data_IF_496513668403
#
_entry.id   IF_496513668403
#
_cell.length_a   1.000
_cell.length_b   1.000
_cell.length_c   1.000
_cell.angle_alpha   90.00
_cell.angle_beta   90.00
_cell.angle_gamma   90.00
#
_symmetry.space_group_name_H-M   'P 1'
#
loop_
_entity.id
_entity.type
_entity.pdbx_description
1 polymer ?
#
# COMPACT_ATOMS: atom_id res chain seq x y z
N UNK A 1 48.04 -16.78 29.23
CA UNK A 1 46.94 -17.10 29.50
C UNK A 1 46.47 -15.42 28.66
N UNK A 2 46.38 -16.11 27.38
CA UNK A 2 45.21 -15.09 26.41
C UNK A 2 43.77 -14.79 26.65
N UNK A 3 43.96 -13.92 26.79
CA UNK A 3 41.65 -13.14 26.95
C UNK A 3 41.42 -13.45 25.64
N UNK A 4 40.82 -14.52 25.36
CA UNK A 4 39.53 -14.28 23.87
C UNK A 4 38.76 -13.28 24.54
N UNK A 5 38.73 -12.60 23.59
CA UNK A 5 37.54 -11.28 23.77
C UNK A 5 36.39 -11.97 22.59
N UNK A 6 35.36 -12.86 22.99
CA UNK A 6 34.35 -12.55 22.60
C UNK A 6 33.50 -11.59 22.21
N UNK A 7 33.47 -11.52 20.77
CA UNK A 7 32.71 -10.47 19.89
C UNK A 7 31.54 -10.89 20.36
N UNK A 8 30.53 -10.51 20.48
CA UNK A 8 29.32 -10.31 20.33
C UNK A 8 29.15 -9.21 19.49
N UNK A 9 28.84 -10.37 18.50
CA UNK A 9 27.46 -9.77 17.16
C UNK A 9 26.37 -9.58 17.71
N UNK A 10 25.99 -8.36 18.09
CA UNK A 10 24.62 -7.65 18.53
C UNK A 10 23.86 -8.14 16.77
N UNK A 11 22.73 -8.83 16.74
CA UNK A 11 21.82 -9.13 16.00
C UNK A 11 20.78 -8.07 15.79
N UNK A 12 21.34 -7.05 14.71
CA UNK A 12 20.28 -5.84 15.17
C UNK A 12 18.83 -6.04 14.91
N UNK A 13 18.26 -5.45 15.95
CA UNK A 13 16.86 -5.77 15.51
C UNK A 13 16.14 -5.32 14.96
N UNK A 14 15.22 -6.27 14.24
CA UNK A 14 15.07 -5.47 12.98
C UNK A 14 13.99 -4.46 12.69
N UNK A 15 14.22 -3.48 12.13
CA UNK A 15 13.20 -1.94 11.71
C UNK A 15 12.29 -2.42 11.11
N UNK A 16 11.52 -1.08 10.71
CA UNK A 16 10.29 -1.10 10.06
C UNK A 16 10.85 -1.05 8.35
N UNK A 17 12.00 -0.14 8.27
CA UNK A 17 12.00 -0.07 7.51
C UNK A 17 12.69 -1.62 6.56
N UNK A 18 13.34 -2.20 7.34
CA UNK A 18 14.06 -3.44 6.94
C UNK A 18 12.92 -4.47 6.50
N UNK A 19 12.26 -4.52 7.55
CA UNK A 19 10.56 -5.12 7.49
C UNK A 19 9.99 -4.98 6.32
N UNK A 20 9.84 -3.91 5.76
CA UNK A 20 9.14 -3.26 4.81
C UNK A 20 9.79 -4.14 3.34
N UNK A 21 11.37 -3.56 3.56
CA UNK A 21 11.87 -4.16 2.43
C UNK A 21 11.70 -6.05 2.01
N UNK A 22 11.89 -6.56 3.45
CA UNK A 22 11.30 -8.25 3.30
C UNK A 22 10.21 -8.51 2.50
N UNK A 23 8.84 -7.35 3.29
CA UNK A 23 8.04 -7.97 2.34
C UNK A 23 8.00 -7.62 0.63
N UNK A 24 8.22 -6.57 0.67
CA UNK A 24 8.77 -6.55 -0.86
C UNK A 24 9.18 -7.12 -1.80
N UNK A 25 10.15 -7.42 -0.92
CA UNK A 25 11.05 -8.47 -1.99
C UNK A 25 9.71 -9.83 -1.96
N UNK A 26 9.44 -10.25 -1.11
CA UNK A 26 8.57 -11.72 -1.20
C UNK A 26 7.11 -11.18 -2.24
N UNK A 27 6.65 -10.27 -2.04
CA UNK A 27 5.58 -9.71 -3.35
C UNK A 27 6.50 -9.71 -4.44
N UNK A 28 7.63 -8.83 -4.89
CA UNK A 28 7.95 -9.21 -6.21
C UNK A 28 8.32 -10.47 -6.53
N UNK A 29 8.87 -11.37 -5.78
CA UNK A 29 9.10 -13.20 -6.15
C UNK A 29 7.74 -13.97 -6.78
N UNK A 30 7.00 -13.13 -6.06
CA UNK A 30 5.26 -13.62 -6.11
C UNK A 30 4.30 -13.00 -7.67
N UNK A 31 4.80 -11.69 -7.56
CA UNK A 31 4.19 -11.08 -8.83
C UNK A 31 5.02 -11.13 -9.56
N UNK A 32 6.12 -11.78 -10.06
CA UNK A 32 7.01 -11.70 -10.86
C UNK A 32 6.84 -13.12 -11.25
N UNK A 33 6.44 -13.83 -10.77
CA UNK A 33 6.61 -15.91 -11.12
C UNK A 33 4.50 -16.02 -11.47
N UNK A 34 3.59 -15.25 -11.20
CA UNK A 34 2.29 -15.82 -10.95
C UNK A 34 1.61 -14.80 -11.54
N UNK A 35 1.99 -13.36 -11.63
CA UNK A 35 0.94 -12.69 -12.32
C UNK A 35 1.18 -12.11 -13.32
N UNK A 36 1.96 -12.62 -14.08
CA UNK A 36 2.61 -12.02 -15.84
C UNK A 36 1.16 -11.80 -16.42
N UNK A 37 0.38 -11.50 -16.95
CA UNK A 37 -0.35 -10.93 -17.84
C UNK A 37 0.31 -10.72 -19.32
N UNK A 38 -0.51 -11.40 -20.55
CA UNK A 38 0.51 -11.30 -21.90
C UNK A 38 0.80 -10.27 -22.32
N UNK A 39 1.08 -8.54 -21.19
CA UNK A 39 0.96 -7.05 -21.80
C UNK A 39 1.38 -6.42 -20.51
N UNK A 40 1.55 -6.56 -19.64
CA UNK A 40 1.66 -6.13 -17.98
C UNK A 40 2.37 -7.08 -17.03
N UNK A 41 3.77 -6.48 -16.62
CA UNK A 41 3.70 -6.53 -15.63
C UNK A 41 3.67 -6.44 -13.80
N UNK A 42 3.70 -6.62 -12.60
CA UNK A 42 3.16 -6.68 -11.56
C UNK A 42 4.70 -6.49 -10.78
N UNK A 43 4.96 -5.32 -9.98
CA UNK A 43 6.36 -4.93 -9.22
C UNK A 43 5.79 -4.67 -8.50
N UNK A 44 6.71 -4.64 -6.67
CA UNK A 44 6.52 -3.51 -6.03
C UNK A 44 7.97 -3.00 -5.48
N UNK A 45 7.53 -1.78 -4.80
CA UNK A 45 8.86 -0.73 -4.28
C UNK A 45 8.51 -0.13 -3.35
N UNK A 46 9.56 0.51 -3.02
CA UNK A 46 9.56 0.60 -1.02
C UNK A 46 9.71 2.19 -1.85
N UNK A 47 8.95 3.50 -0.51
CA UNK A 47 9.78 4.58 -0.72
C UNK A 47 9.51 5.68 -2.07
N UNK A 48 8.29 5.31 -3.09
CA UNK A 48 8.32 5.95 -3.82
C UNK A 48 7.29 7.36 -3.43
N UNK A 49 7.73 8.22 -4.15
CA UNK A 49 6.99 8.85 -4.18
C UNK A 49 5.88 9.37 -4.99
N UNK A 50 4.18 9.35 -4.09
CA UNK A 50 3.69 9.90 -4.97
C UNK A 50 2.61 10.95 -5.02
N UNK A 51 2.75 11.40 -6.14
CA UNK A 51 1.79 13.01 -6.16
C UNK A 51 0.03 12.89 -5.52
N UNK A 52 -0.28 13.85 -4.31
CA UNK A 52 -1.35 13.95 -3.73
C UNK A 52 -2.31 15.19 -4.15
N UNK A 53 -1.70 16.13 -4.78
CA UNK A 53 -2.21 17.23 -5.32
C UNK A 53 -1.09 18.14 -5.88
N UNK A 54 -2.03 19.18 -6.27
CA UNK A 54 -1.46 20.01 -7.44
C UNK A 54 -1.81 21.66 -6.86
N UNK A 55 -1.27 22.82 -7.20
CA UNK A 55 -1.51 23.82 -6.75
C UNK A 55 -2.22 24.57 -7.78
N UNK A 56 -3.72 25.31 -7.73
CA UNK A 56 -3.86 26.76 -8.98
C UNK A 56 -3.04 27.71 -8.61
N UNK A 57 -2.65 28.27 -9.10
CA UNK A 57 -1.66 29.54 -9.29
C UNK A 57 -2.84 30.78 -9.65
N UNK A 58 -3.63 30.56 -10.32
CA UNK A 58 -4.87 31.67 -10.79
C UNK A 58 -6.11 31.06 -12.09
N UNK A 59 -6.54 31.72 -12.45
CA UNK A 59 -7.37 31.58 -13.43
C UNK A 59 -7.69 32.60 -14.93
N UNK A 60 -7.70 31.80 -15.87
CA UNK A 60 -8.14 32.78 -17.27
C UNK A 60 -9.58 33.11 -17.10
N UNK A 61 -9.81 34.09 -18.39
CA UNK A 61 -11.38 34.74 -18.69
C UNK A 61 -12.04 34.09 -18.11
N UNK A 62 -11.73 32.60 -18.91
CA UNK A 62 -12.99 31.38 -19.58
C UNK A 62 -13.01 30.90 -17.66
N UNK A 63 -12.39 30.87 -16.57
CA UNK A 63 -12.22 30.07 -15.38
C UNK A 63 -11.37 28.54 -15.61
N UNK A 64 -10.70 28.91 -16.50
CA UNK A 64 -9.87 27.65 -16.99
C UNK A 64 -8.28 27.79 -15.99
N UNK A 65 -8.05 27.25 -15.02
CA UNK A 65 -7.09 27.06 -13.78
C UNK A 65 -5.91 26.90 -14.61
N UNK A 66 -4.49 27.18 -14.05
CA UNK A 66 -3.53 27.67 -14.54
C UNK A 66 -2.56 27.03 -12.76
N UNK A 67 -1.61 25.91 -13.21
CA UNK A 67 -1.16 24.86 -12.36
C UNK A 67 -0.11 24.87 -12.37
N UNK A 68 0.53 24.84 -10.67
CA UNK A 68 2.20 24.92 -10.26
C UNK A 68 2.44 23.52 -11.30
N UNK A 69 4.14 23.95 -11.81
CA UNK A 69 4.66 22.79 -12.09
C UNK A 69 5.41 22.11 -11.04
N UNK A 70 5.12 22.51 -9.83
CA UNK A 70 5.53 21.62 -8.48
C UNK A 70 4.53 20.61 -8.30
N UNK A 71 4.44 19.51 -8.53
CA UNK A 71 3.57 18.68 -7.31
C UNK A 71 3.88 18.22 -6.25
N UNK A 72 3.24 18.31 -4.91
CA UNK A 72 3.23 18.04 -3.74
C UNK A 72 2.88 15.97 -3.58
N UNK A 73 4.26 15.59 -3.26
CA UNK A 73 4.20 14.17 -3.12
C UNK A 73 4.43 13.95 -1.61
N UNK A 74 3.77 12.61 -1.15
CA UNK A 74 4.14 12.02 -0.39
C UNK A 74 4.84 10.41 -0.50
N UNK A 75 6.25 10.24 0.26
CA UNK A 75 6.77 8.94 -0.03
C UNK A 75 5.66 8.20 0.63
N UNK A 76 5.27 7.31 -0.28
CA UNK A 76 4.88 5.69 0.67
C UNK A 76 5.59 4.48 1.12
N UNK A 77 5.88 3.64 1.98
CA UNK A 77 6.43 2.99 2.69
C UNK A 77 6.41 1.56 1.28
N UNK A 78 5.27 0.65 1.13
CA UNK A 78 5.15 0.37 -0.14
C UNK A 78 3.97 0.81 -1.37
N UNK A 79 4.47 0.22 -2.57
CA UNK A 79 3.91 0.32 -3.78
C UNK A 79 3.76 -0.24 -4.71
N UNK A 80 2.46 -1.13 -4.84
CA UNK A 80 2.57 -1.95 -6.03
C UNK A 80 1.90 -1.58 -7.48
N UNK A 81 2.52 -1.78 -7.99
CA UNK A 81 2.46 -1.23 -9.35
C UNK A 81 1.90 -2.01 -10.41
N UNK A 82 1.66 -1.63 -12.16
CA UNK A 82 1.30 -1.92 -13.06
C UNK A 82 2.47 -1.55 -14.31
N UNK A 83 3.27 -2.59 -14.87
CA UNK A 83 3.95 -1.60 -16.00
C UNK A 83 3.13 -2.29 -17.69
N UNK A 84 3.10 -1.51 -17.75
CA UNK A 84 1.87 -1.83 -19.30
C UNK A 84 2.57 -0.63 -20.66
N UNK A 85 3.86 -1.30 -21.18
CA UNK A 85 4.45 -0.93 -22.19
C UNK A 85 5.44 0.73 -21.70
N UNK A 86 4.96 1.38 -22.04
CA UNK A 86 5.37 2.79 -21.11
C UNK A 86 5.25 3.14 -20.10
N UNK A 87 4.17 3.03 -19.46
CA UNK A 87 3.13 3.83 -18.44
C UNK A 87 3.67 2.93 -17.34
N UNK A 88 3.20 3.30 -15.94
CA UNK A 88 3.29 2.88 -14.48
C UNK A 88 1.61 3.19 -14.12
N UNK A 89 1.49 2.18 -13.53
CA UNK A 89 0.04 2.41 -13.14
C UNK A 89 0.28 1.97 -11.47
N UNK A 90 -0.14 2.79 -10.54
CA UNK A 90 0.06 2.66 -9.28
C UNK A 90 -1.21 1.89 -9.09
N UNK A 91 -1.58 0.61 -7.96
CA UNK A 91 -2.41 -0.36 -7.80
C UNK A 91 -2.74 -0.24 -6.34
N UNK A 92 -1.61 -0.44 -5.57
CA UNK A 92 -2.03 -0.33 -4.56
C UNK A 92 -0.90 0.21 -3.63
N UNK A 93 -1.35 0.76 -2.82
CA UNK A 93 -0.37 1.75 -2.13
C UNK A 93 -0.75 0.84 -0.08
N UNK A 94 0.72 0.57 0.46
CA UNK A 94 0.33 -0.07 2.07
C UNK A 94 1.51 1.14 2.86
N UNK A 95 0.96 1.49 3.67
CA UNK A 95 1.35 1.87 4.67
C UNK A 95 2.36 0.83 5.61
N UNK A 96 3.26 1.56 6.27
CA UNK A 96 3.61 -0.03 6.99
C UNK A 96 3.92 1.00 8.71
N UNK A 97 3.63 -0.69 9.41
CA UNK A 97 4.34 0.10 10.73
C UNK A 97 4.72 -1.00 11.71
N UNK A 98 5.38 -1.19 12.29
CA UNK A 98 6.24 -2.48 13.16
C UNK A 98 5.79 -2.17 14.55
N UNK A 99 5.04 -3.13 15.21
CA UNK A 99 5.26 -2.86 16.69
C UNK A 99 4.20 -2.35 17.33
N UNK A 100 4.19 -0.89 17.07
CA UNK A 100 3.28 0.14 17.49
C UNK A 100 2.75 0.91 16.58
N UNK A 101 1.63 0.78 16.46
CA UNK A 101 0.54 1.27 15.83
C UNK A 101 -0.50 2.76 16.51
N UNK A 102 -0.05 3.94 16.78
CA UNK A 102 -0.83 5.08 16.81
C UNK A 102 -2.26 5.51 16.95
N UNK A 103 -2.79 6.35 17.45
CA UNK A 103 -4.02 7.12 16.87
C UNK A 103 -3.38 8.16 16.02
N UNK A 104 -2.38 8.72 16.06
CA UNK A 104 -1.74 9.65 15.22
C UNK A 104 -1.82 9.28 13.43
N UNK A 105 -0.97 8.16 13.60
CA UNK A 105 -0.48 7.15 12.55
C UNK A 105 -1.90 6.73 11.60
N UNK A 106 -2.58 6.07 12.37
CA UNK A 106 -4.20 5.99 11.41
C UNK A 106 -4.99 7.49 11.10
N UNK A 107 -5.16 8.09 11.61
CA UNK A 107 -5.22 9.76 11.06
C UNK A 107 -4.39 10.33 10.08
N UNK A 108 -2.98 10.04 10.24
CA UNK A 108 -2.32 10.50 9.15
C UNK A 108 -2.22 9.89 8.04
N UNK A 109 -2.16 8.46 8.38
CA UNK A 109 -2.14 7.43 6.81
C UNK A 109 -3.43 7.48 6.35
N UNK A 110 -4.45 7.77 6.86
CA UNK A 110 -5.68 7.80 6.46
C UNK A 110 -6.21 9.29 5.25
N UNK A 111 -5.57 10.35 5.71
CA UNK A 111 -5.84 11.34 5.38
C UNK A 111 -4.70 11.61 4.20
N UNK A 112 -3.70 10.81 4.08
CA UNK A 112 -2.75 10.05 2.23
C UNK A 112 -3.49 9.59 1.80
N UNK A 113 -4.15 8.29 2.35
CA UNK A 113 -5.16 7.51 1.49
C UNK A 113 -5.98 8.40 0.96
N UNK A 114 -6.92 9.14 1.26
CA UNK A 114 -7.64 10.07 0.72
C UNK A 114 -7.29 10.78 -0.26
N UNK A 115 -5.75 11.45 0.18
CA UNK A 115 -5.26 12.39 -1.03
C UNK A 115 -4.88 11.89 -2.18
N UNK A 116 -4.87 11.15 -1.92
CA UNK A 116 -4.17 9.79 -3.24
C UNK A 116 -5.20 9.51 -3.68
N UNK A 117 -6.49 8.68 -3.36
CA UNK A 117 -7.37 8.75 -3.58
C UNK A 117 -8.04 9.43 -4.55
N UNK A 118 -7.91 10.67 -4.15
CA UNK A 118 -8.74 11.46 -4.71
C UNK A 118 -8.17 12.14 -6.62
N UNK A 119 -6.56 11.60 -6.25
CA UNK A 119 -6.29 12.04 -7.72
C UNK A 119 -6.08 10.72 -8.42
N UNK A 120 -6.12 9.65 -7.79
CA UNK A 120 -5.78 8.33 -8.50
C UNK A 120 -7.06 7.28 -7.89
N UNK A 121 -8.43 7.45 -8.41
CA UNK A 121 -9.76 7.04 -8.21
C UNK A 121 -9.42 5.06 -8.54
N UNK A 122 -8.97 4.86 -8.83
CA UNK A 122 -8.94 3.33 -8.99
C UNK A 122 -7.57 2.79 -7.86
N UNK A 123 -6.91 3.58 -7.44
CA UNK A 123 -5.56 3.45 -6.35
C UNK A 123 -6.59 2.74 -4.75
N UNK A 124 -5.88 1.42 -4.63
CA UNK A 124 -5.91 1.00 -3.29
C UNK A 124 -5.15 1.39 -2.19
N UNK A 125 -5.41 1.45 -1.18
CA UNK A 125 -4.67 1.69 -0.17
C UNK A 125 -5.25 1.09 1.10
N UNK A 126 -4.06 0.66 1.66
CA UNK A 126 -4.14 -0.34 2.94
C UNK A 126 -3.47 -0.21 3.87
N UNK A 127 -3.13 -0.79 5.18
CA UNK A 127 -2.21 -0.51 6.68
C UNK A 127 -1.72 -1.73 6.77
N UNK A 128 -0.20 -2.24 6.74
CA UNK A 128 0.08 -3.53 7.16
C UNK A 128 0.80 -2.89 8.70
N UNK A 129 0.57 -4.02 9.61
CA UNK A 129 1.53 -4.18 10.74
C UNK A 129 1.47 -5.16 11.07
N UNK A 130 3.29 -5.05 11.69
CA UNK A 130 4.30 -6.16 12.20
C UNK A 130 4.68 -6.62 13.31
N UNK A 131 4.68 -7.68 14.00
CA UNK A 131 4.97 -8.24 15.34
C UNK A 131 3.92 -7.49 16.07
N UNK A 132 2.77 -8.29 15.92
CA UNK A 132 1.09 -8.15 16.60
C UNK A 132 1.40 -9.33 17.84
N UNK A 133 2.38 -10.20 18.06
CA UNK A 133 2.11 -11.44 18.66
C UNK A 133 1.31 -11.68 19.85
N UNK A 134 1.57 -10.74 20.80
CA UNK A 134 1.16 -10.58 22.40
C UNK A 134 -0.01 -9.42 22.36
N UNK A 135 -0.65 -8.70 21.25
CA UNK A 135 -0.68 -7.50 21.01
C UNK A 135 -2.54 -7.40 20.35
N UNK A 136 -3.52 -6.68 20.66
CA UNK A 136 -4.79 -7.11 19.94
C UNK A 136 -4.88 -5.69 18.95
N UNK A 137 -5.34 -5.82 18.25
CA UNK A 137 -6.27 -4.78 17.27
C UNK A 137 -6.56 -3.98 17.89
N UNK A 138 -5.80 -2.58 18.00
CA UNK A 138 -6.35 -1.28 18.88
C UNK A 138 -7.78 -0.93 18.05
N UNK A 139 -8.96 -0.67 18.94
CA UNK A 139 -10.30 -0.41 18.47
C UNK A 139 -9.53 0.94 17.55
N UNK A 140 -9.53 1.95 17.97
CA UNK A 140 -8.82 3.14 17.70
C UNK A 140 -8.35 2.75 16.52
N UNK A 141 -7.78 2.02 15.53
CA UNK A 141 -7.56 1.84 14.29
C UNK A 141 -8.97 1.71 13.61
N UNK A 142 -9.96 1.28 13.65
CA UNK A 142 -11.21 1.14 13.43
C UNK A 142 -11.89 1.77 13.25
N UNK A 143 -11.69 2.89 14.61
CA UNK A 143 -12.40 3.93 14.46
C UNK A 143 -11.71 5.28 13.46
N UNK A 144 -10.62 5.13 13.78
CA UNK A 144 -9.51 6.41 13.06
C UNK A 144 -9.27 5.71 10.90
N UNK A 145 -9.01 4.70 10.94
CA UNK A 145 -8.89 3.58 9.73
C UNK A 145 -9.99 3.78 8.75
N UNK A 146 -10.99 4.00 8.60
CA UNK A 146 -12.11 4.09 7.92
C UNK A 146 -11.36 4.44 6.21
N UNK A 147 -10.67 5.10 6.28
CA UNK A 147 -10.32 5.38 4.75
C UNK A 147 -9.14 4.76 4.30
N UNK A 148 -8.69 3.69 4.84
CA UNK A 148 -8.04 2.44 4.43
C UNK A 148 -9.37 1.31 3.34
N UNK A 149 -8.83 1.17 2.62
CA UNK A 149 -9.37 -0.34 1.83
C UNK A 149 -9.43 -1.89 2.57
N UNK A 150 -8.24 -1.76 3.22
CA UNK A 150 -7.95 -2.97 4.11
C UNK A 150 -6.87 -2.54 5.02
N UNK A 151 -6.37 -3.31 6.20
CA UNK A 151 -5.42 -3.76 7.09
C UNK A 151 -4.91 -4.98 7.34
N UNK A 152 -4.12 -5.52 7.23
CA UNK A 152 -3.79 -6.28 7.64
C UNK A 152 -2.16 -6.74 8.88
N UNK A 153 -2.34 -7.39 9.57
CA UNK A 153 -1.93 -7.85 10.89
C UNK A 153 -0.93 -8.47 10.70
N UNK A 154 0.31 -8.93 10.47
CA UNK A 154 1.28 -9.87 11.06
C UNK A 154 1.56 -10.62 12.53
N UNK A 155 1.46 -11.11 13.14
CA UNK A 155 1.40 -11.42 14.08
C UNK A 155 3.04 -11.97 14.56
N UNK A 156 4.01 -12.29 13.74
CA UNK A 156 5.37 -12.76 14.24
C UNK A 156 5.88 -11.54 13.43
N UNK A 157 7.49 -11.24 14.20
CA UNK A 157 8.50 -10.50 14.09
C UNK A 157 8.75 -10.83 12.33
N UNK A 158 9.25 -12.30 12.21
CA UNK A 158 9.09 -12.70 11.21
C UNK A 158 7.68 -13.59 10.71
N UNK A 159 7.28 -13.19 9.33
CA UNK A 159 5.84 -13.68 9.33
C UNK A 159 5.92 -14.89 8.65
N UNK A 160 5.29 -16.43 8.88
CA UNK A 160 4.85 -17.29 8.80
C UNK A 160 4.49 -17.77 7.36
N UNK A 161 4.81 -18.57 6.36
CA UNK A 161 4.42 -19.19 5.14
C UNK A 161 3.18 -18.85 5.04
N UNK A 162 1.73 -19.04 5.72
CA UNK A 162 0.46 -18.98 5.94
C UNK A 162 0.19 -17.23 5.72
N UNK A 163 0.90 -16.81 6.74
CA UNK A 163 0.99 -14.95 6.77
C UNK A 163 1.13 -14.83 5.42
N UNK A 164 2.14 -15.09 5.19
CA UNK A 164 2.68 -14.31 3.88
C UNK A 164 1.50 -14.76 2.56
N UNK A 165 0.93 -16.43 2.70
CA UNK A 165 0.04 -16.87 1.48
C UNK A 165 -1.17 -15.61 1.52
N UNK A 166 -1.61 -15.65 2.80
CA UNK A 166 -3.09 -14.79 2.95
C UNK A 166 -2.26 -13.35 2.51
N UNK A 167 -1.21 -12.77 3.01
CA UNK A 167 -1.05 -11.50 2.56
C UNK A 167 -1.21 -10.94 1.31
N UNK A 168 -0.29 -12.34 0.91
CA UNK A 168 -0.53 -12.16 -0.71
C UNK A 168 -1.87 -12.03 -1.51
N UNK A 169 -2.79 -12.97 -1.10
CA UNK A 169 -4.00 -13.42 -1.26
C UNK A 169 -4.77 -11.54 -1.27
N UNK A 170 -4.46 -10.99 -0.44
CA UNK A 170 -4.83 -10.26 0.26
C UNK A 170 -4.42 -9.27 -0.87
N UNK A 171 -3.27 -8.78 -1.28
CA UNK A 171 -2.90 -7.82 -2.14
C UNK A 171 -3.32 -7.93 -3.41
N UNK A 172 -3.61 -9.43 -4.20
CA UNK A 172 -4.21 -9.99 -5.43
C UNK A 172 -5.70 -9.30 -5.43
N UNK A 173 -5.92 -9.99 -4.30
CA UNK A 173 -7.42 -9.21 -4.63
C UNK A 173 -7.62 -7.91 -4.42
N UNK A 174 -7.02 -7.12 -3.85
CA UNK A 174 -6.77 -5.26 -4.34
C UNK A 174 -6.20 -4.83 -5.77
N UNK A 175 -5.22 -5.82 -6.05
CA UNK A 175 -4.69 -5.53 -7.53
C UNK A 175 -6.58 -5.72 -8.37
N UNK A 176 -6.64 -6.67 -7.95
CA UNK A 176 -8.09 -6.81 -8.85
C UNK A 176 -9.26 -5.64 -8.87
N UNK A 177 -9.75 -5.62 -7.61
CA UNK A 177 -10.06 -4.17 -7.30
C UNK A 177 -9.89 -3.24 -8.01
N UNK A 178 -8.81 -2.71 -8.18
CA UNK A 178 -8.26 -1.45 -8.21
C UNK A 178 -8.45 -1.61 -9.94
N UNK A 179 -7.89 -2.65 -10.47
CA UNK A 179 -8.09 -3.14 -12.15
C UNK A 179 -9.82 -2.91 -12.23
N UNK A 180 -10.48 -3.44 -11.73
CA UNK A 180 -11.70 -3.25 -11.71
C UNK A 180 -13.08 -1.87 -11.81
N UNK A 181 -12.09 -1.16 -10.74
CA UNK A 181 -12.33 0.45 -10.75
C UNK A 181 -11.77 1.10 -12.22
N UNK A 182 -10.56 0.66 -12.57
CA UNK A 182 -10.47 1.61 -13.62
C UNK A 182 -11.04 0.98 -14.68
N UNK A 183 -11.70 0.17 -15.15
CA UNK A 183 -12.70 -0.36 -15.48
C UNK A 183 -13.85 0.35 -16.01
N UNK A 184 -14.18 0.69 -14.68
CA UNK A 184 -15.49 1.26 -13.99
C UNK A 184 -15.38 3.06 -14.62
N UNK A 185 -14.35 3.48 -14.27
CA UNK A 185 -13.91 4.92 -14.58
C UNK A 185 -13.83 5.36 -15.96
N UNK A 186 -13.09 3.99 -16.69
CA UNK A 186 -12.36 4.41 -18.34
C UNK A 186 -13.34 4.11 -19.45
N UNK A 187 -14.96 3.25 -18.98
CA UNK A 187 -15.38 2.81 -20.11
C UNK A 187 -16.55 3.91 -20.39
N UNK A 188 -16.82 4.88 -21.53
CA UNK A 188 -18.00 5.59 -21.93
C UNK A 188 -19.49 4.64 -22.01
N UNK A 189 -18.99 3.22 -22.11
CA UNK A 189 -19.87 2.28 -22.75
C UNK A 189 -20.41 1.00 -21.44
N UNK A 190 -20.54 1.13 -20.19
CA UNK A 190 -20.98 0.51 -19.53
C UNK A 190 -22.32 -0.17 -19.89
N UNK A 191 -22.08 -1.43 -20.47
CA UNK A 191 -23.70 -2.21 -20.23
C UNK A 191 -23.57 -2.70 -19.65
N UNK A 192 -25.03 -2.10 -18.88
CA UNK A 192 -25.29 -2.63 -17.35
C UNK A 192 -24.59 -3.96 -16.77
N UNK A 193 -23.49 -3.60 -16.00
CA UNK A 193 -23.16 -4.63 -14.80
C UNK A 193 -23.71 -4.48 -13.50
N UNK A 194 -23.88 -5.30 -12.78
CA UNK A 194 -24.22 -5.47 -11.61
C UNK A 194 -22.76 -4.99 -10.14
N UNK A 195 -22.55 -3.44 -10.05
CA UNK A 195 -21.50 -3.23 -9.71
C UNK A 195 -21.75 -3.77 -7.87
N UNK A 196 -20.57 -4.44 -7.34
CA UNK A 196 -20.73 -4.71 -5.89
C UNK A 196 -19.12 -4.07 -4.91
N UNK A 197 -19.55 -3.02 -3.95
CA UNK A 197 -18.48 -2.55 -3.06
C UNK A 197 -18.81 -3.41 -2.52
N UNK A 198 -17.40 -3.64 -1.68
CA UNK A 198 -17.66 -4.64 -0.06
C UNK A 198 -16.40 -4.36 0.14
N UNK A 199 -16.84 -4.03 1.56
CA UNK A 199 -15.55 -4.18 2.77
C UNK A 199 -15.80 -6.09 3.48
N UNK A 200 -15.01 -7.01 3.32
CA UNK A 200 -14.72 -8.02 3.87
C UNK A 200 -14.14 -7.98 5.52
N UNK A 201 -14.85 -8.35 6.46
CA UNK A 201 -13.76 -8.57 7.57
C UNK A 201 -13.52 -10.02 7.99
N UNK A 202 -12.21 -10.75 7.98
CA UNK A 202 -12.00 -12.36 7.71
C UNK A 202 -10.82 -12.15 9.26
N UNK A 203 -11.23 -13.08 10.15
CA UNK A 203 -10.39 -13.43 11.44
C UNK A 203 -9.86 -14.65 10.51
N UNK A 204 -8.61 -15.19 10.07
CA UNK A 204 -7.25 -16.29 10.26
C UNK A 204 -7.08 -16.54 11.96
#
# INVERSE_FOLDING_TARGET
MAKEKKTNMAEGKMNETEWTKKICKILNNHLNNHLKKSKSTFHADTNVKLPYGTVIKDFDKNWNASYSEKENKFATDLVIYEEKGDRIIPRVVIEAKFKNVGTHDAITYGKKAVLHKNLMPALRYGLMIGSMEDRDLQWRLFEHGGDFDFMFCFKAEEPTEDEHKDFIALVESEIECSNNLEKMFGTKNTKSGIYCLQKDVKLH
#
